data_IF_468761466882
#
_entry.id   IF_468761466882
#
_cell.length_a   1.000
_cell.length_b   1.000
_cell.length_c   1.000
_cell.angle_alpha   90.00
_cell.angle_beta   90.00
_cell.angle_gamma   90.00
#
_symmetry.space_group_name_H-M   'P 1'
#
loop_
_entity.id
_entity.type
_entity.pdbx_description
1 polymer ?
#
# COMPACT_ATOMS: atom_id res chain seq x y z
N UNK A 1 8.20 -8.36 -5.73
CA UNK A 1 7.20 -7.59 -5.56
C UNK A 1 6.92 -6.80 -3.67
N UNK A 2 7.07 -5.71 -4.14
CA UNK A 2 6.53 -4.43 -2.76
C UNK A 2 5.42 -4.78 -2.19
N UNK A 3 5.14 -5.24 -1.01
CA UNK A 3 3.73 -5.14 -0.37
C UNK A 3 3.88 -4.15 0.81
N UNK A 4 2.99 -3.11 0.60
CA UNK A 4 2.84 -2.32 1.99
C UNK A 4 2.10 -2.76 3.25
N UNK A 5 2.79 -2.75 4.29
CA UNK A 5 1.93 -3.51 5.57
C UNK A 5 1.37 -2.19 6.40
N UNK A 6 -0.31 -1.93 6.46
CA UNK A 6 -0.26 -0.96 7.62
C UNK A 6 -0.97 -1.73 8.34
N UNK A 7 -1.15 -1.22 10.07
CA UNK A 7 -2.20 -1.36 10.46
C UNK A 7 -3.74 -1.25 9.99
N UNK A 8 -4.53 -2.55 10.45
CA UNK A 8 -6.16 -2.41 9.88
C UNK A 8 -6.93 -1.31 9.90
N UNK A 9 -6.79 -0.26 11.35
CA UNK A 9 -7.15 1.11 11.57
C UNK A 9 -6.80 1.69 10.41
N UNK A 10 -5.80 2.14 10.18
CA UNK A 10 -5.35 3.09 9.21
C UNK A 10 -5.70 3.06 7.76
N UNK A 11 -5.23 1.30 7.45
CA UNK A 11 -5.95 0.69 6.05
C UNK A 11 -7.69 1.66 5.37
N UNK A 12 -8.77 1.49 6.34
CA UNK A 12 -9.90 1.53 6.48
C UNK A 12 -10.06 3.67 6.63
N UNK A 13 -9.20 4.53 7.03
CA UNK A 13 -9.00 5.56 7.08
C UNK A 13 -8.29 6.35 5.81
N UNK A 14 -7.38 5.67 4.82
CA UNK A 14 -6.88 5.58 3.71
C UNK A 14 -8.38 5.65 2.74
N UNK A 15 -9.27 4.44 2.89
CA UNK A 15 -9.74 4.04 2.03
C UNK A 15 -11.13 5.25 2.08
N UNK A 16 -11.35 5.49 3.60
CA UNK A 16 -12.53 6.54 3.49
C UNK A 16 -11.87 8.05 3.06
N UNK A 17 -10.69 8.45 3.11
CA UNK A 17 -9.97 9.27 2.56
C UNK A 17 -10.06 9.74 0.76
N UNK A 18 -9.34 8.41 0.32
CA UNK A 18 -9.48 8.83 -0.97
C UNK A 18 -10.69 8.58 -1.69
N UNK A 19 -12.04 7.98 -0.76
CA UNK A 19 -13.25 6.99 -1.06
C UNK A 19 -12.99 6.43 -2.17
N UNK A 20 -12.49 5.04 -1.70
CA UNK A 20 -11.94 3.96 -2.38
C UNK A 20 -12.47 2.96 -1.46
N UNK A 21 -12.98 2.23 -2.24
CA UNK A 21 -13.19 0.30 -1.61
C UNK A 21 -11.98 -0.27 -0.87
N UNK A 22 -12.21 -0.77 -0.13
CA UNK A 22 -11.08 -1.09 0.64
C UNK A 22 -10.27 -2.72 0.13
N UNK A 23 -10.89 -2.90 -0.45
CA UNK A 23 -10.39 -3.89 -2.03
C UNK A 23 -9.81 -3.47 -2.63
N UNK A 24 -9.57 -2.33 -3.13
CA UNK A 24 -8.34 -1.66 -3.94
C UNK A 24 -7.41 -1.01 -3.34
N UNK A 25 -7.27 -0.83 -1.78
CA UNK A 25 -6.89 -0.22 -1.47
C UNK A 25 -5.79 -1.51 -1.09
N UNK A 26 -6.38 -3.12 -0.79
CA UNK A 26 -5.55 -4.00 -0.31
C UNK A 26 -4.67 -4.30 -1.80
N UNK A 27 -5.38 -3.93 -3.32
CA UNK A 27 -4.46 -4.21 -4.20
C UNK A 27 -3.51 -3.41 -4.63
N UNK A 28 -3.77 -2.18 -4.23
CA UNK A 28 -2.87 -0.59 -4.48
C UNK A 28 -1.78 -1.67 -3.59
N UNK A 29 -1.67 -1.44 -2.12
CA UNK A 29 -0.88 -2.26 -1.26
C UNK A 29 0.33 -3.77 -1.58
N UNK A 30 -0.86 -4.23 -2.13
CA UNK A 30 0.32 -5.26 -2.78
C UNK A 30 0.81 -5.44 -3.72
N UNK A 31 1.04 -4.35 -4.40
CA UNK A 31 1.43 -3.72 -6.04
C UNK A 31 0.75 -5.11 -6.95
N UNK A 32 -0.48 -5.25 -6.69
CA UNK A 32 -1.08 -6.04 -7.72
C UNK A 32 -1.77 -5.77 -8.92
N UNK A 33 -1.65 -3.76 -8.77
CA UNK A 33 -2.35 -3.22 -10.09
C UNK A 33 -1.40 -1.47 -10.23
N UNK A 34 -0.92 -1.49 -11.21
CA UNK A 34 -0.21 -0.19 -11.34
C UNK A 34 -0.98 0.57 -12.39
N UNK A 35 -1.79 1.22 -11.44
CA UNK A 35 -2.81 2.41 -11.71
C UNK A 35 -2.27 3.52 -11.33
N UNK A 36 -2.31 4.52 -11.67
CA UNK A 36 -2.37 6.19 -10.84
C UNK A 36 -3.14 5.89 -9.74
N UNK A 37 -3.90 5.61 -9.45
CA UNK A 37 -4.94 5.58 -8.36
C UNK A 37 -3.90 4.64 -7.48
N UNK A 38 -3.46 3.45 -7.50
CA UNK A 38 -2.58 2.58 -6.49
C UNK A 38 -1.81 3.36 -6.47
N UNK A 39 -1.26 3.84 -7.36
CA UNK A 39 0.23 4.57 -6.84
C UNK A 39 0.14 5.61 -5.43
N UNK A 40 -0.82 6.50 -5.66
CA UNK A 40 -1.48 7.68 -4.79
C UNK A 40 -2.08 6.62 -3.94
N UNK A 41 -2.34 5.84 -3.73
CA UNK A 41 -2.92 4.68 -2.35
C UNK A 41 -1.18 4.27 -1.62
N UNK A 42 -0.43 4.20 -2.31
CA UNK A 42 0.79 3.46 -1.70
C UNK A 42 1.37 4.43 -1.57
N UNK A 43 1.59 6.24 -1.61
CA UNK A 43 2.69 7.28 -1.93
C UNK A 43 1.52 7.56 -0.43
N UNK A 44 0.28 7.70 -0.24
CA UNK A 44 -0.66 8.20 0.84
C UNK A 44 -0.22 7.57 2.55
N UNK A 45 -0.06 6.20 1.70
CA UNK A 45 -0.36 4.62 2.89
C UNK A 45 1.06 4.74 3.27
N UNK A 46 2.24 5.39 2.78
CA UNK A 46 4.14 5.83 3.25
C UNK A 46 3.66 6.85 3.89
N UNK A 47 3.24 7.90 3.63
CA UNK A 47 2.77 9.12 4.39
C UNK A 47 2.19 9.20 5.82
N UNK A 48 1.17 7.80 5.87
CA UNK A 48 0.79 7.88 7.15
C UNK A 48 1.63 6.76 8.07
N UNK A 49 2.19 6.39 7.54
CA UNK A 49 3.21 5.56 8.76
C UNK A 49 3.02 3.89 8.14
N UNK A 50 2.91 3.32 6.64
CA UNK A 50 2.73 2.40 6.35
C UNK A 50 4.21 1.55 5.83
N UNK A 51 4.63 0.78 5.87
CA UNK A 51 5.91 0.58 5.76
C UNK A 51 5.73 -0.65 4.03
N UNK A 52 6.80 0.33 3.53
CA UNK A 52 6.68 -0.75 2.24
C UNK A 52 8.01 -1.60 2.52
N UNK A 53 7.82 -3.06 1.91
CA UNK A 53 8.41 -4.09 2.85
C UNK A 53 8.44 -4.54 1.17
N UNK A 54 9.64 -4.28 0.30
CA UNK A 54 10.20 -4.30 -0.68
C UNK A 54 10.74 -5.99 -0.15
N UNK A 55 10.22 -6.99 -0.43
CA UNK A 55 10.62 -8.34 -0.94
C UNK A 55 12.31 -8.68 -1.41
N UNK A 56 13.24 -7.55 -1.46
CA UNK A 56 14.27 -7.27 -1.91
C UNK A 56 14.84 -8.61 -1.06
N UNK A 57 14.60 -9.82 -1.47
CA UNK A 57 15.72 -10.79 -0.69
C UNK A 57 17.16 -10.27 -1.28
N UNK A 58 17.42 -9.73 0.12
CA UNK A 58 18.91 -9.26 0.26
C UNK A 58 20.25 -10.33 -0.32
N UNK A 59 20.23 -10.96 -1.44
CA UNK A 59 21.05 -11.91 -1.91
C UNK A 59 22.33 -11.25 -1.77
N UNK A 60 22.97 -10.60 -0.74
CA UNK A 60 24.46 -10.65 -0.16
C UNK A 60 24.70 -11.45 0.39
N UNK A 61 25.86 -11.99 0.06
CA UNK A 61 26.78 -13.02 -0.26
C UNK A 61 26.83 -14.04 1.34
#
# INVERSE_FOLDING_TARGET
MGEILMKHGERRDIAKILNVSEVTVRNALKDRTQSELSERIRRLAIQRGGIEVNNTKNSDI
#
